data_IF_147643029764
#
_entry.id   IF_147643029764
#
_cell.length_a   1.000
_cell.length_b   1.000
_cell.length_c   1.000
_cell.angle_alpha   90.00
_cell.angle_beta   90.00
_cell.angle_gamma   90.00
#
_symmetry.space_group_name_H-M   'P 1'
#
loop_
_entity.id
_entity.type
_entity.pdbx_description
1 polymer ?
#
# COMPACT_ATOMS: atom_id res chain seq x y z
N UNK A 1 3.91 -1.62 -20.11
CA UNK A 1 3.42 -1.63 -18.88
C UNK A 1 2.04 -0.78 -19.11
N UNK A 2 2.50 0.09 -20.34
CA UNK A 2 0.73 1.32 -20.23
C UNK A 2 -0.22 0.80 -20.85
N UNK A 3 0.31 -0.08 -21.95
CA UNK A 3 -1.38 -0.44 -22.90
C UNK A 3 -2.51 -0.80 -22.23
N UNK A 4 -2.43 -2.02 -21.18
CA UNK A 4 -3.65 -2.02 -20.30
C UNK A 4 -4.46 -1.13 -19.21
N UNK A 5 -3.67 -0.37 -18.76
CA UNK A 5 -4.13 0.91 -18.30
C UNK A 5 -5.49 1.68 -19.41
N UNK A 6 -5.22 1.96 -20.41
CA UNK A 6 -5.76 3.23 -21.68
C UNK A 6 -7.22 2.36 -21.93
N UNK A 7 -7.69 1.49 -21.11
CA UNK A 7 -9.57 0.86 -22.07
C UNK A 7 -10.25 0.96 -20.38
N UNK A 8 -10.02 1.33 -19.09
CA UNK A 8 -10.93 1.62 -17.93
C UNK A 8 -11.26 3.02 -18.02
N UNK A 9 -12.38 3.31 -18.88
CA UNK A 9 -13.17 4.11 -18.80
C UNK A 9 -13.42 5.17 -16.91
N UNK A 10 -12.74 6.13 -16.45
CA UNK A 10 -12.85 6.88 -15.05
C UNK A 10 -11.74 6.68 -14.39
N UNK A 11 -10.70 5.63 -14.78
CA UNK A 11 -9.34 5.17 -14.01
C UNK A 11 -8.21 6.08 -14.54
N UNK A 12 -8.14 7.05 -15.20
CA UNK A 12 -7.15 7.28 -16.37
C UNK A 12 -6.93 8.71 -15.08
N UNK A 13 -7.62 9.48 -14.14
CA UNK A 13 -7.57 10.27 -13.08
C UNK A 13 -7.07 10.25 -12.03
N UNK A 14 -7.21 8.78 -11.41
CA UNK A 14 -6.50 8.15 -10.16
C UNK A 14 -5.05 7.43 -10.61
N UNK A 15 -5.14 7.21 -11.22
CA UNK A 15 -3.60 6.53 -11.42
C UNK A 15 -2.52 7.32 -11.49
N UNK A 16 -3.10 8.65 -12.70
CA UNK A 16 -2.25 9.51 -13.25
C UNK A 16 -1.27 9.97 -11.89
N UNK A 17 -1.49 10.61 -10.86
CA UNK A 17 -0.88 10.85 -9.66
C UNK A 17 -0.04 10.05 -8.83
N UNK A 18 0.07 8.80 -9.08
CA UNK A 18 0.95 7.77 -8.60
C UNK A 18 2.13 7.62 -9.25
N UNK A 19 3.06 8.58 -9.86
CA UNK A 19 4.28 8.73 -10.00
C UNK A 19 5.12 7.26 -9.05
N UNK A 20 4.65 6.47 -9.04
CA UNK A 20 5.45 5.20 -8.07
C UNK A 20 7.24 5.42 -9.15
N UNK A 21 8.17 5.98 -8.55
CA UNK A 21 9.33 5.72 -9.01
C UNK A 21 9.82 4.07 -8.57
N UNK A 22 10.35 3.60 -10.04
CA UNK A 22 11.44 2.63 -9.36
C UNK A 22 12.24 2.31 -8.27
N UNK A 23 12.52 3.41 -7.59
CA UNK A 23 13.47 3.22 -6.68
C UNK A 23 12.65 2.72 -5.37
N UNK A 24 11.53 3.68 -5.44
CA UNK A 24 10.40 3.07 -4.22
C UNK A 24 9.89 1.81 -4.03
N UNK A 25 9.65 1.64 -5.40
CA UNK A 25 9.31 -0.06 -5.70
C UNK A 25 10.34 -1.13 -4.70
N UNK A 26 11.67 -0.89 -5.16
CA UNK A 26 12.59 -1.39 -4.62
C UNK A 26 12.90 -1.09 -3.62
N UNK A 27 12.76 -0.39 -2.03
CA UNK A 27 12.35 0.33 -1.03
C UNK A 27 11.77 -0.64 -0.54
N UNK A 28 10.16 -0.80 -1.38
CA UNK A 28 8.94 -1.44 -0.85
C UNK A 28 9.37 -2.80 -0.55
N UNK A 29 9.70 -3.22 -1.73
CA UNK A 29 10.13 -4.87 -1.91
C UNK A 29 11.04 -5.02 -0.73
N UNK A 30 12.28 -4.48 -0.22
CA UNK A 30 13.04 -4.80 0.31
C UNK A 30 12.89 -5.19 1.78
N UNK A 31 11.79 -4.10 2.27
CA UNK A 31 10.85 -4.22 3.70
C UNK A 31 9.73 -5.43 3.53
N UNK A 32 9.38 -5.47 2.65
CA UNK A 32 8.57 -6.46 2.38
C UNK A 32 9.34 -8.02 2.51
N UNK A 33 9.98 -8.48 1.98
CA UNK A 33 11.47 -9.05 2.30
C UNK A 33 11.86 -9.52 3.48
N UNK A 34 12.01 -8.57 4.13
CA UNK A 34 12.61 -8.55 5.57
C UNK A 34 11.16 -8.58 6.32
N UNK A 35 10.21 -9.20 5.82
CA UNK A 35 9.25 -9.53 7.13
C UNK A 35 9.24 -10.79 6.74
N UNK A 36 8.71 -11.77 7.67
CA UNK A 36 8.16 -13.09 7.97
C UNK A 36 7.27 -13.28 7.16
N UNK A 37 7.08 -14.93 6.90
CA UNK A 37 5.76 -15.08 6.18
C UNK A 37 4.19 -15.01 6.73
N UNK A 38 4.34 -14.98 8.74
CA UNK A 38 3.04 -14.20 9.50
C UNK A 38 3.03 -13.11 9.14
N UNK A 39 3.87 -12.26 9.39
CA UNK A 39 3.77 -10.55 9.35
C UNK A 39 3.37 -10.52 8.31
N UNK A 40 3.30 -10.85 6.98
CA UNK A 40 2.61 -10.69 5.55
C UNK A 40 1.66 -10.91 5.66
N UNK A 41 1.25 -12.05 6.54
CA UNK A 41 -0.68 -12.11 5.57
C UNK A 41 -1.43 -11.61 6.93
N UNK A 42 -0.58 -11.03 8.05
CA UNK A 42 -1.28 -10.44 9.34
C UNK A 42 0.04 -9.09 9.76
N UNK A 43 -0.52 -8.08 9.00
CA UNK A 43 0.56 -6.93 9.35
C UNK A 43 -0.27 -6.47 10.72
N UNK A 44 -0.70 -6.90 11.35
CA UNK A 44 -1.38 -6.32 12.62
C UNK A 44 -0.19 -6.85 13.57
N UNK A 45 0.31 -7.93 13.98
CA UNK A 45 1.16 -8.52 14.15
C UNK A 45 2.61 -7.22 14.53
N UNK A 46 2.62 -6.52 13.74
CA UNK A 46 4.00 -6.07 13.53
C UNK A 46 4.14 -4.70 14.30
N UNK A 47 4.67 -5.04 15.48
CA UNK A 47 5.28 -3.84 16.74
C UNK A 47 5.99 -3.30 16.50
N UNK A 48 6.64 -2.72 17.64
CA UNK A 48 7.81 -2.12 17.58
C UNK A 48 8.68 -2.36 17.40
N UNK A 49 9.02 -3.71 18.02
CA UNK A 49 10.51 -4.69 17.93
C UNK A 49 10.52 -5.23 16.72
N UNK A 50 9.19 -5.47 16.14
CA UNK A 50 9.23 -5.99 14.75
C UNK A 50 9.72 -5.32 13.87
N UNK A 51 8.86 -3.94 13.43
CA UNK A 51 9.38 -2.44 12.95
C UNK A 51 10.94 -2.51 13.02
N UNK A 52 11.63 -2.22 14.10
CA UNK A 52 13.32 -2.15 14.32
C UNK A 52 13.83 -3.27 13.56
N UNK A 53 13.56 -4.44 13.77
CA UNK A 53 14.55 -5.99 12.95
C UNK A 53 13.69 -5.81 11.47
N UNK A 54 12.30 -5.26 10.81
CA UNK A 54 12.26 -5.13 9.34
C UNK A 54 13.07 -4.08 8.91
N UNK A 55 13.40 -3.08 9.88
CA UNK A 55 14.13 -1.73 9.39
C UNK A 55 15.69 -2.01 9.32
N UNK A 56 16.16 -2.80 9.95
CA UNK A 56 17.45 -2.68 10.17
C UNK A 56 17.50 -4.18 8.94
N UNK A 57 16.56 -4.94 8.40
CA UNK A 57 17.15 -6.27 7.72
C UNK A 57 16.72 -5.45 5.99
N UNK A 58 15.80 -4.60 5.64
CA UNK A 58 15.39 -4.03 4.60
C UNK A 58 16.17 -2.79 4.30
N UNK A 59 17.73 -2.56 5.34
CA UNK A 59 18.39 -1.35 5.26
C UNK A 59 17.14 0.34 5.17
N UNK A 60 16.55 -0.42 5.93
CA UNK A 60 15.50 1.64 5.70
C UNK A 60 14.74 1.55 7.35
N UNK A 61 14.31 2.46 7.44
CA UNK A 61 14.03 4.02 8.60
C UNK A 61 12.76 2.70 9.17
N UNK A 62 12.38 2.87 10.31
CA UNK A 62 11.26 2.37 11.35
C UNK A 62 10.36 3.30 11.17
N UNK A 63 10.48 4.59 10.26
CA UNK A 63 9.28 5.32 9.81
C UNK A 63 8.89 4.88 8.61
N UNK A 64 9.81 4.55 7.59
CA UNK A 64 9.52 3.90 6.32
C UNK A 64 8.26 3.07 6.51
N UNK A 65 9.09 1.83 6.84
CA UNK A 65 8.44 0.64 7.74
C UNK A 65 6.63 0.91 8.07
N UNK A 66 6.48 1.61 9.30
CA UNK A 66 5.37 2.59 9.43
C UNK A 66 4.51 3.44 8.39
N UNK A 67 5.28 3.79 7.64
CA UNK A 67 4.35 4.67 6.36
C UNK A 67 3.92 3.40 5.39
N UNK A 68 4.52 2.59 5.25
CA UNK A 68 3.69 1.23 4.14
C UNK A 68 2.89 0.23 4.90
N UNK A 69 3.23 0.59 6.31
CA UNK A 69 1.81 -0.44 7.11
C UNK A 69 0.96 0.88 7.33
N UNK A 70 0.49 2.28 7.30
CA UNK A 70 -0.40 2.92 6.91
C UNK A 70 -1.11 2.43 5.84
N UNK A 71 -0.21 2.66 5.07
CA UNK A 71 -0.55 2.96 3.34
C UNK A 71 -1.37 1.90 2.95
N UNK A 72 -1.00 0.44 3.78
CA UNK A 72 -1.67 -0.71 3.10
C UNK A 72 -2.87 -0.70 4.33
N UNK A 73 -2.71 -0.45 5.41
CA UNK A 73 -4.14 -0.17 5.73
C UNK A 73 -5.19 0.59 5.63
N UNK A 74 -5.18 1.46 5.09
CA UNK A 74 -5.70 2.63 4.33
C UNK A 74 -6.55 1.98 2.54
N UNK A 75 -5.76 1.52 2.15
CA UNK A 75 -5.64 0.45 1.09
C UNK A 75 -6.74 -0.36 1.27
N UNK A 76 -6.31 -1.23 1.92
CA UNK A 76 -7.39 -3.02 3.00
C UNK A 76 -8.75 -2.22 2.68
N UNK A 77 -8.62 -1.32 3.55
CA UNK A 77 -10.01 -0.40 4.18
C UNK A 77 -10.50 0.02 2.51
N UNK A 78 -10.51 0.24 1.49
CA UNK A 78 -10.83 0.66 0.82
C UNK A 78 -11.59 0.16 -0.14
N UNK A 79 -10.30 -1.35 -0.01
CA UNK A 79 -10.87 -2.31 -0.65
C UNK A 79 -11.87 -3.00 0.00
N UNK A 80 -12.10 -3.46 0.71
CA UNK A 80 -13.09 -3.78 1.98
C UNK A 80 -14.79 -2.73 1.78
N UNK A 81 -14.28 -1.43 1.52
CA UNK A 81 -15.23 -0.97 1.51
C UNK A 81 -16.04 -1.38 0.09
N UNK A 82 -15.54 -1.00 -0.83
CA UNK A 82 -15.54 -1.77 -2.37
C UNK A 82 -16.25 -3.07 -2.09
N UNK A 83 -15.31 -3.90 -1.74
CA UNK A 83 -16.28 -5.26 -1.73
C UNK A 83 -17.45 -5.59 -1.08
N UNK A 84 -17.92 -4.49 -0.44
CA UNK A 84 -19.31 -4.78 0.45
C UNK A 84 -20.31 -3.74 0.06
N UNK A 85 -19.59 -3.19 -1.91
CA UNK A 85 -20.70 -2.75 -2.19
C UNK A 85 -21.07 -1.16 -2.01
N UNK A 86 -20.07 -0.55 -0.88
CA UNK A 86 -20.41 0.84 -0.09
C UNK A 86 -19.88 1.99 -1.23
N UNK A 87 -20.40 2.66 -1.82
CA UNK A 87 -19.81 4.16 -1.96
C UNK A 87 -18.77 4.14 -1.21
N UNK A 88 -17.37 4.94 -2.09
CA UNK A 88 -16.39 5.51 -1.35
C UNK A 88 -16.83 6.80 -1.03
N UNK A 89 -16.78 7.05 0.73
CA UNK A 89 -17.40 8.28 1.15
C UNK A 89 -16.23 9.37 0.50
N UNK A 90 -16.93 10.35 -0.29
CA UNK A 90 -16.36 11.19 -1.26
C UNK A 90 -17.01 11.57 -2.73
N UNK A 91 -17.22 10.44 -3.21
CA UNK A 91 -17.62 10.12 -4.61
C UNK A 91 -18.78 10.43 -4.65
N UNK A 92 -20.37 10.41 -3.68
CA UNK A 92 -21.62 10.40 -4.08
C UNK A 92 -21.90 12.14 -3.58
N UNK A 93 -20.82 13.25 -3.72
CA UNK A 93 -20.82 14.41 -3.18
C UNK A 93 -21.39 15.35 -4.52
N UNK A 94 -21.18 14.23 -6.07
CA UNK A 94 -20.59 15.17 -6.99
C UNK A 94 -21.65 14.58 -8.26
N UNK A 95 -22.68 14.26 -7.69
CA UNK A 95 -24.19 14.09 -8.20
C UNK A 95 -25.01 15.16 -8.18
#
# INVERSE_FOLDING_TARGET
LDQVLAMLPGAGSMFRNVQVSDDDLGRVEAIIRSMTPEERRSPKLIDGSRKRRIAAGSGSSAQAVNGLLKQFNEAQKMMKMMAQGKSIPGLRKMR
#
